data_IF_133968296622
#
_entry.id   IF_133968296622
#
_cell.length_a   1.000
_cell.length_b   1.000
_cell.length_c   1.000
_cell.angle_alpha   90.00
_cell.angle_beta   90.00
_cell.angle_gamma   90.00
#
_symmetry.space_group_name_H-M   'P 1'
#
loop_
_entity.id
_entity.type
_entity.pdbx_description
1 polymer ?
#
# COMPACT_ATOMS: atom_id res chain seq x y z
N UNK A 1 -6.10 -0.97 15.30
CA UNK A 1 -5.37 -0.92 13.90
C UNK A 1 -4.40 -1.88 13.94
N UNK A 2 -4.44 -2.15 12.62
CA UNK A 2 -3.39 -3.48 12.09
C UNK A 2 -2.15 -2.86 11.56
N UNK A 3 -1.22 -3.25 12.30
CA UNK A 3 0.41 -2.24 11.53
C UNK A 3 0.64 -3.22 10.64
N UNK A 4 1.27 -3.22 9.48
CA UNK A 4 2.23 -3.63 8.56
C UNK A 4 3.27 -3.23 8.25
N UNK A 5 4.68 -4.11 8.34
CA UNK A 5 5.77 -3.56 7.72
C UNK A 5 5.35 -4.02 6.23
N UNK A 6 5.96 -2.19 5.33
CA UNK A 6 5.87 -3.11 3.80
C UNK A 6 7.21 -1.80 3.28
N UNK A 7 8.04 -2.67 1.99
CA UNK A 7 8.68 -2.00 1.01
C UNK A 7 7.76 -1.14 0.50
N UNK A 8 8.26 0.18 0.35
CA UNK A 8 7.78 1.05 -1.23
C UNK A 8 8.45 0.25 -2.34
N UNK A 9 7.51 -0.05 -3.45
CA UNK A 9 8.50 -0.25 -4.73
C UNK A 9 8.01 0.22 -5.66
N UNK A 10 8.77 0.66 -7.01
CA UNK A 10 8.31 1.10 -8.03
C UNK A 10 7.73 0.09 -8.93
N UNK A 11 6.81 0.62 -10.04
CA UNK A 11 6.36 -0.54 -10.58
C UNK A 11 7.04 -1.55 -12.00
N UNK A 12 9.02 -1.83 -11.21
CA UNK A 12 9.19 -3.08 -11.52
C UNK A 12 9.13 -3.87 -10.85
N UNK A 13 8.58 -3.67 -9.30
CA UNK A 13 9.03 -4.13 -7.92
C UNK A 13 10.10 -4.07 -7.33
N UNK A 14 11.21 -3.25 -7.65
CA UNK A 14 12.20 -2.84 -7.28
C UNK A 14 12.27 -1.47 -5.69
N UNK A 15 12.75 -2.30 -4.87
CA UNK A 15 13.02 -1.83 -3.36
C UNK A 15 12.96 -0.68 -3.55
N UNK A 16 12.56 0.80 -3.50
CA UNK A 16 13.43 2.65 -3.61
C UNK A 16 13.52 2.76 -1.90
N UNK A 17 12.15 2.19 -0.54
CA UNK A 17 12.40 2.33 0.64
C UNK A 17 11.72 1.07 1.23
N UNK A 18 13.10 0.47 2.01
CA UNK A 18 12.32 -0.62 2.68
C UNK A 18 12.08 -0.58 4.21
N UNK A 19 11.19 -1.63 4.65
CA UNK A 19 10.58 -1.18 6.47
C UNK A 19 10.11 0.01 6.81
N UNK A 20 8.99 0.46 6.21
CA UNK A 20 7.77 1.32 6.56
C UNK A 20 6.88 0.81 7.10
N UNK A 21 6.23 1.92 8.47
CA UNK A 21 5.11 1.02 9.54
C UNK A 21 3.75 1.83 9.16
N UNK A 22 3.05 0.91 8.68
CA UNK A 22 1.91 1.61 7.94
C UNK A 22 0.55 1.15 8.92
N UNK A 23 -0.29 1.84 8.88
CA UNK A 23 -1.73 1.35 9.38
C UNK A 23 -2.50 0.44 8.06
N UNK A 24 -2.98 -0.26 8.44
CA UNK A 24 -3.76 -1.00 7.71
C UNK A 24 -5.94 -0.62 7.70
N UNK A 25 -5.84 -0.51 6.31
CA UNK A 25 -7.62 -0.22 6.38
C UNK A 25 -8.71 -1.55 5.72
N UNK A 26 -7.41 -2.01 4.54
CA UNK A 26 -8.22 -2.90 3.28
C UNK A 26 -7.88 -4.32 3.73
N UNK A 27 -7.00 -5.02 4.45
CA UNK A 27 -7.33 -6.64 5.27
C UNK A 27 -5.91 -6.85 4.47
N UNK A 28 -5.18 -6.16 4.07
CA UNK A 28 -3.59 -6.54 3.55
C UNK A 28 -2.99 -8.06 3.82
N UNK A 29 -2.67 -8.66 3.36
CA UNK A 29 -1.41 -10.01 3.87
C UNK A 29 -0.12 -9.51 3.50
N UNK A 30 0.46 -10.82 3.65
CA UNK A 30 2.18 -10.68 2.88
C UNK A 30 1.78 -10.76 1.74
N UNK A 31 2.88 -10.41 1.05
CA UNK A 31 2.76 -10.69 -0.48
C UNK A 31 2.16 -9.31 -1.35
N UNK A 32 1.09 -9.44 -0.35
CA UNK A 32 0.12 -7.72 -1.28
C UNK A 32 0.53 -6.72 -1.61
N UNK A 33 0.24 -6.83 -2.95
CA UNK A 33 0.42 -4.78 -3.30
C UNK A 33 -0.46 -4.22 -2.82
N UNK A 34 -0.15 -2.76 -1.93
CA UNK A 34 -0.86 -2.39 -1.72
C UNK A 34 -1.03 -0.69 -2.18
N UNK A 35 -2.07 0.48 -2.36
CA UNK A 35 -1.84 1.47 -2.93
C UNK A 35 -1.60 2.49 -1.17
N UNK A 36 -0.79 3.36 -0.86
CA UNK A 36 -0.57 4.01 0.22
C UNK A 36 -1.02 5.61 -0.07
N UNK A 37 -2.06 5.93 1.04
CA UNK A 37 -2.11 7.28 1.42
C UNK A 37 -1.59 8.03 2.43
N UNK A 38 -0.21 8.67 1.89
CA UNK A 38 0.79 9.41 2.96
C UNK A 38 0.36 10.45 3.40
N UNK A 39 0.81 11.04 4.58
CA UNK A 39 0.69 12.68 4.88
C UNK A 39 -0.89 12.35 5.81
N UNK A 40 -1.52 14.11 5.52
CA UNK A 40 -2.60 13.92 6.19
C UNK A 40 -3.89 13.03 5.82
N UNK A 41 -3.69 12.63 4.17
CA UNK A 41 -4.65 11.70 4.21
C UNK A 41 -4.86 10.40 4.44
N UNK A 42 -3.34 10.36 4.61
CA UNK A 42 -3.70 8.85 5.72
C UNK A 42 -4.84 8.43 7.47
N UNK A 43 -5.35 9.72 7.55
CA UNK A 43 -6.62 10.12 8.71
C UNK A 43 -7.81 10.03 7.95
N UNK A 44 -8.06 10.00 6.71
CA UNK A 44 -9.19 10.32 5.85
C UNK A 44 -10.48 9.27 6.54
N UNK A 45 -9.89 7.94 6.25
CA UNK A 45 -11.12 6.69 6.95
C UNK A 45 -11.68 6.90 8.13
N UNK A 46 -12.80 6.31 8.29
CA UNK A 46 -13.15 6.02 9.72
C UNK A 46 -12.44 5.55 10.57
N UNK A 47 -11.96 4.51 9.88
CA UNK A 47 -10.43 3.39 10.54
C UNK A 47 -9.60 4.40 11.67
N UNK A 48 -9.04 5.64 10.77
CA UNK A 48 -7.53 6.15 11.07
C UNK A 48 -8.44 7.65 11.35
N UNK A 49 -9.82 7.92 11.39
CA UNK A 49 -10.15 9.44 12.11
C UNK A 49 -9.13 9.34 13.14
N UNK A 50 -8.39 10.72 13.28
CA UNK A 50 -7.87 11.24 14.47
C UNK A 50 -6.37 10.29 15.04
N UNK A 51 -6.75 9.49 14.52
CA UNK A 51 -5.13 8.78 14.96
C UNK A 51 -3.60 9.51 13.98
N UNK A 52 -2.53 9.40 14.99
CA UNK A 52 -1.44 10.35 14.81
C UNK A 52 -0.91 9.54 13.74
N UNK A 53 -1.67 8.72 12.41
CA UNK A 53 -1.01 8.33 11.74
C UNK A 53 -0.55 9.71 10.14
N UNK A 54 0.40 9.02 9.60
CA UNK A 54 0.66 9.62 8.35
C UNK A 54 1.22 8.37 7.28
N UNK A 55 1.02 7.11 7.50
CA UNK A 55 0.64 6.53 6.10
C UNK A 55 -0.67 4.99 6.08
N UNK A 56 -1.61 4.71 5.43
CA UNK A 56 -2.39 4.03 5.51
C UNK A 56 -2.50 3.51 4.17
N UNK A 57 -2.28 1.85 4.13
CA UNK A 57 -2.90 1.10 2.90
C UNK A 57 -4.42 1.00 3.27
N UNK A 58 -5.05 1.94 1.82
CA UNK A 58 -6.03 1.83 1.57
C UNK A 58 -6.92 1.23 0.60
N UNK A 59 -5.74 0.58 -0.58
CA UNK A 59 -6.83 -0.77 -1.02
C UNK A 59 -5.38 -1.74 -1.75
N UNK A 60 -6.29 -2.80 -2.16
CA UNK A 60 -5.04 -4.12 -2.36
C UNK A 60 -5.06 -3.55 -4.45
N UNK A 61 -4.30 -3.74 -4.78
CA UNK A 61 -4.27 -3.32 -6.33
C UNK A 61 -3.63 -4.77 -6.65
N UNK A 62 -4.78 -4.83 -7.73
CA UNK A 62 -4.99 -6.29 -8.27
C UNK A 62 -4.05 -6.12 -10.12
N UNK A 63 -4.07 -4.98 -10.67
CA UNK A 63 -2.91 -4.85 -11.93
C UNK A 63 -2.41 -3.62 -11.31
N UNK A 64 -1.05 -3.04 -12.23
CA UNK A 64 -0.40 -1.98 -12.61
C UNK A 64 0.02 -2.11 -14.06
N UNK A 65 -0.63 -0.68 -14.60
CA UNK A 65 -0.22 -1.26 -16.54
C UNK A 65 0.43 0.91 -16.53
N UNK A 66 1.91 0.52 -16.83
CA UNK A 66 2.93 1.75 -17.47
C UNK A 66 3.19 1.58 -18.89
N UNK A 67 2.99 2.71 -19.32
CA UNK A 67 3.41 2.76 -20.79
C UNK A 67 2.40 1.66 -21.86
N UNK A 68 1.37 1.72 -21.33
CA UNK A 68 0.38 0.44 -22.10
C UNK A 68 1.14 -0.95 -22.08
N UNK A 69 1.67 -1.25 -21.05
CA UNK A 69 2.49 -2.50 -20.86
C UNK A 69 2.18 -3.44 -19.21
N UNK A 70 1.49 -4.02 -19.29
CA UNK A 70 1.48 -4.79 -17.62
C UNK A 70 2.73 -5.00 -16.80
N UNK A 71 2.92 -4.22 -15.74
CA UNK A 71 3.87 -4.27 -15.27
C UNK A 71 3.75 -4.76 -13.52
N UNK A 72 2.67 -5.47 -13.40
CA UNK A 72 2.10 -6.19 -12.00
C UNK A 72 0.42 -6.53 -12.60
N UNK A 73 0.35 -7.84 -12.04
CA UNK A 73 -0.82 -8.52 -11.76
C UNK A 73 -0.84 -9.70 -10.25
N UNK A 74 -2.10 -8.95 -9.43
CA UNK A 74 -2.02 -10.32 -8.35
C UNK A 74 -2.29 -11.39 -9.03
N UNK A 75 -1.42 -12.31 -8.19
CA UNK A 75 -2.03 -13.78 -8.50
C UNK A 75 -1.99 -14.25 -9.89
N UNK A 76 -1.09 -13.68 -10.66
CA UNK A 76 -0.44 -14.30 -11.99
C UNK A 76 0.56 -14.89 -11.62
N UNK A 77 0.47 -16.65 -11.90
CA UNK A 77 1.73 -17.51 -11.40
C UNK A 77 2.53 -17.07 -12.86
#
# INVERSE_FOLDING_TARGET
>A
QKLLLVDIVDASGAVLNPSQVITDTCGAGVGDMVLLASGSAARISPETSGAPTDETAVMLVEEITVNNQLTYQANSD
#
